data_IF_306376900198
#
_entry.id   IF_306376900198
#
_cell.length_a   1.000
_cell.length_b   1.000
_cell.length_c   1.000
_cell.angle_alpha   90.00
_cell.angle_beta   90.00
_cell.angle_gamma   90.00
#
_symmetry.space_group_name_H-M   'P 1'
#
loop_
_entity.id
_entity.type
_entity.pdbx_description
1 polymer ?
#
# COMPACT_ATOMS: atom_id res chain seq x y z
N UNK A 1 -29.11 -53.70 -5.77
CA UNK A 1 -28.58 -52.46 -4.65
C UNK A 1 -29.31 -51.35 -5.25
N UNK A 2 -30.46 -51.00 -5.14
CA UNK A 2 -30.85 -50.83 -4.07
C UNK A 2 -30.49 -50.15 -2.57
N UNK A 3 -31.09 -49.30 -1.93
CA UNK A 3 -31.93 -48.11 -2.38
C UNK A 3 -31.55 -47.07 -1.08
N UNK A 4 -32.73 -46.15 -1.01
CA UNK A 4 -32.29 -45.85 -0.21
C UNK A 4 -32.00 -44.41 0.45
N UNK A 5 -32.50 -42.99 0.77
CA UNK A 5 -33.27 -42.18 1.00
C UNK A 5 -33.12 -41.31 1.88
N UNK A 6 -34.36 -40.20 1.82
CA UNK A 6 -34.97 -38.82 2.14
C UNK A 6 -33.79 -38.22 3.27
N UNK A 7 -33.45 -36.57 3.43
CA UNK A 7 -34.60 -35.64 3.21
C UNK A 7 -35.11 -35.70 4.61
N UNK A 8 -35.35 -34.26 4.96
CA UNK A 8 -35.97 -33.34 6.06
C UNK A 8 -35.21 -33.19 7.29
N UNK A 9 -35.22 -32.46 7.83
CA UNK A 9 -35.93 -30.97 8.51
C UNK A 9 -35.63 -30.12 9.09
N UNK A 10 -35.62 -28.95 8.99
CA UNK A 10 -36.93 -28.03 10.56
C UNK A 10 -36.08 -27.62 11.75
N UNK A 11 -36.28 -26.27 12.15
CA UNK A 11 -35.21 -25.38 12.60
C UNK A 11 -35.29 -25.12 14.01
N UNK A 12 -34.63 -23.75 14.23
CA UNK A 12 -35.93 -22.34 15.10
C UNK A 12 -34.66 -22.85 16.20
N UNK A 13 -34.82 -21.31 17.56
CA UNK A 13 -34.67 -20.89 19.28
C UNK A 13 -33.14 -20.34 18.18
N UNK A 14 -32.86 -18.87 18.34
CA UNK A 14 -33.79 -17.57 18.97
C UNK A 14 -32.97 -17.64 20.14
N UNK A 15 -32.24 -16.46 20.04
CA UNK A 15 -32.10 -15.65 21.22
C UNK A 15 -31.53 -14.31 20.86
N UNK A 16 -32.85 -13.05 20.66
CA UNK A 16 -32.71 -11.85 21.02
C UNK A 16 -32.33 -11.78 22.56
N UNK A 17 -31.32 -10.96 22.82
CA UNK A 17 -30.92 -10.29 24.27
C UNK A 17 -30.74 -8.79 23.82
N UNK A 18 -31.52 -8.00 24.03
CA UNK A 18 -31.02 -6.87 24.27
C UNK A 18 -30.77 -6.42 25.81
N UNK A 19 -30.38 -5.71 26.30
CA UNK A 19 -29.55 -5.33 27.75
C UNK A 19 -28.43 -4.31 27.31
N UNK A 20 -28.42 -2.95 27.60
CA UNK A 20 -29.06 -2.27 28.02
C UNK A 20 -28.23 -0.92 27.96
N UNK A 21 -29.18 0.28 28.30
CA UNK A 21 -28.45 1.30 28.08
C UNK A 21 -27.04 2.02 29.02
N UNK A 22 -25.98 2.46 28.45
CA UNK A 22 -24.75 2.61 28.76
C UNK A 22 -24.45 4.27 28.40
N UNK A 23 -25.55 5.21 28.80
CA UNK A 23 -24.69 6.81 28.46
C UNK A 23 -24.00 7.27 29.67
N UNK A 24 -22.27 7.59 29.28
CA UNK A 24 -22.11 8.26 29.58
C UNK A 24 -21.99 9.40 29.40
N UNK A 25 -22.89 10.61 29.66
CA UNK A 25 -22.61 11.71 29.43
C UNK A 25 -21.76 12.03 30.01
N UNK A 26 -20.50 12.13 29.62
CA UNK A 26 -19.16 13.57 29.96
C UNK A 26 -19.39 14.56 29.36
N UNK A 27 -19.88 15.49 31.10
CA UNK A 27 -20.01 16.95 30.87
C UNK A 27 -18.70 17.94 29.88
N UNK A 28 -19.27 18.94 28.91
CA UNK A 28 -17.72 19.95 28.37
C UNK A 28 -17.69 20.99 29.97
N UNK A 29 -16.51 20.64 30.47
CA UNK A 29 -16.07 21.72 30.72
C UNK A 29 -15.67 23.26 29.80
N UNK A 30 -16.83 24.14 30.09
CA UNK A 30 -16.10 25.69 29.33
C UNK A 30 -14.71 25.86 29.66
N UNK A 31 -13.67 25.66 28.48
CA UNK A 31 -12.14 26.08 28.55
C UNK A 31 -12.30 27.15 27.83
N UNK A 32 -12.35 28.66 28.03
CA UNK A 32 -12.46 29.55 27.69
C UNK A 32 -10.88 29.91 26.90
N UNK A 33 -10.50 29.36 25.54
CA UNK A 33 -9.77 29.69 25.09
C UNK A 33 -9.99 30.06 23.80
N UNK A 34 -9.30 31.41 24.10
CA UNK A 34 -9.25 32.72 22.62
C UNK A 34 -9.07 31.95 21.20
N UNK A 35 -9.75 32.26 20.17
CA UNK A 35 -9.76 31.81 18.69
C UNK A 35 -8.35 32.25 18.27
N UNK A 36 -7.13 31.82 18.31
CA UNK A 36 -6.11 32.24 17.51
C UNK A 36 -6.69 32.59 15.44
N UNK A 37 -6.44 33.22 14.75
CA UNK A 37 -6.98 33.04 13.62
C UNK A 37 -5.99 31.98 12.92
N UNK A 38 -6.06 31.50 11.99
CA UNK A 38 -6.01 31.01 10.86
C UNK A 38 -4.70 30.54 10.87
N UNK A 39 -3.71 29.58 10.72
CA UNK A 39 -2.76 29.34 10.16
C UNK A 39 -3.81 27.84 8.94
N UNK A 40 -4.29 28.30 8.37
CA UNK A 40 -4.88 27.04 7.18
C UNK A 40 -3.43 26.89 6.56
N UNK A 41 -3.00 25.58 7.47
CA UNK A 41 -2.37 24.49 6.56
C UNK A 41 -2.58 24.54 5.41
N UNK A 42 -2.16 24.83 4.50
CA UNK A 42 -2.13 24.35 2.66
C UNK A 42 -2.80 22.99 2.76
N UNK A 43 -3.78 22.75 2.62
CA UNK A 43 -4.65 21.86 1.66
C UNK A 43 -3.94 21.74 0.35
N UNK A 44 -2.50 20.92 0.38
CA UNK A 44 -2.26 20.43 -0.93
C UNK A 44 -3.23 19.89 -1.89
N UNK A 45 -4.29 20.58 -2.49
CA UNK A 45 -4.45 19.77 -3.18
C UNK A 45 -3.72 20.08 -4.38
N UNK A 46 -2.89 19.05 -4.57
CA UNK A 46 -1.82 19.09 -5.52
C UNK A 46 -2.10 17.71 -6.21
N UNK A 47 -3.18 18.06 -7.57
CA UNK A 47 -3.22 17.33 -8.50
C UNK A 47 -2.53 17.78 -10.08
N UNK A 48 -1.63 17.00 -10.04
CA UNK A 48 -1.23 16.43 -11.48
C UNK A 48 -1.78 14.79 -11.41
N UNK A 49 -2.76 14.17 -10.50
CA UNK A 49 -2.53 12.71 -10.12
C UNK A 49 -4.22 12.01 -10.92
N UNK A 50 -4.04 12.37 -12.05
CA UNK A 50 -4.75 10.99 -12.52
C UNK A 50 -4.08 9.80 -13.04
N UNK A 51 -3.95 9.34 -11.65
CA UNK A 51 -3.51 8.07 -12.00
C UNK A 51 -4.78 7.03 -12.46
N UNK A 52 -5.06 5.79 -12.45
CA UNK A 52 -6.01 4.89 -12.95
C UNK A 52 -6.30 4.92 -11.11
N UNK A 53 -6.54 6.13 -10.46
CA UNK A 53 -8.01 5.84 -9.07
C UNK A 53 -9.31 5.40 -9.11
N UNK A 54 -9.73 5.46 -10.18
CA UNK A 54 -11.06 4.88 -10.40
C UNK A 54 -10.74 3.42 -10.39
N UNK A 55 -9.66 2.83 -10.80
CA UNK A 55 -9.34 1.03 -11.35
C UNK A 55 -8.57 0.46 -9.91
N UNK A 56 -8.10 1.11 -9.49
CA UNK A 56 -7.15 1.10 -7.79
C UNK A 56 -7.68 0.59 -6.89
N UNK A 57 -7.74 -0.44 -6.29
CA UNK A 57 -8.77 -0.97 -4.90
C UNK A 57 -7.75 -1.45 -3.76
N UNK A 58 -7.72 -1.00 -2.88
CA UNK A 58 -7.20 -1.71 -1.49
C UNK A 58 -8.11 -3.54 -1.75
N UNK A 59 -6.95 -4.69 -1.12
CA UNK A 59 -6.86 -5.54 -1.37
C UNK A 59 -6.72 -6.45 -2.64
N UNK A 60 -6.53 -5.46 -4.01
CA UNK A 60 -6.15 -6.32 -4.69
C UNK A 60 -5.28 -6.55 -5.14
N UNK A 61 -4.82 -7.75 -6.37
CA UNK A 61 -3.36 -8.33 -6.04
C UNK A 61 -1.82 -7.43 -6.48
N UNK A 62 -1.00 -7.21 -6.09
CA UNK A 62 -0.47 -6.60 -6.48
C UNK A 62 0.16 -6.53 -8.15
N UNK A 63 0.22 -7.92 -8.82
CA UNK A 63 0.74 -7.97 -10.17
C UNK A 63 -0.47 -7.57 -11.11
N UNK A 64 -1.57 -7.14 -10.67
CA UNK A 64 -2.98 -6.55 -10.82
C UNK A 64 -2.64 -4.94 -10.90
N UNK A 65 -2.18 -4.27 -9.83
CA UNK A 65 -1.66 -3.25 -9.38
C UNK A 65 -0.64 -2.71 -10.69
N UNK A 66 0.36 -3.77 -10.66
CA UNK A 66 1.54 -3.62 -11.06
C UNK A 66 1.23 -3.06 -12.98
N UNK A 67 0.46 -3.97 -13.18
CA UNK A 67 -0.04 -3.89 -14.44
C UNK A 67 -1.27 -2.74 -14.60
N UNK A 68 -1.85 -1.92 -14.31
CA UNK A 68 -2.11 -0.79 -14.40
C UNK A 68 -1.02 0.29 -14.04
N UNK A 69 -0.84 0.29 -13.01
CA UNK A 69 0.03 1.57 -13.34
C UNK A 69 1.43 1.60 -14.11
N UNK A 70 1.71 0.50 -14.62
CA UNK A 70 2.49 0.22 -16.06
C UNK A 70 1.72 0.45 -17.23
N UNK A 71 0.62 0.08 -17.82
CA UNK A 71 -0.60 0.43 -18.43
C UNK A 71 -0.66 1.84 -18.22
N UNK A 72 -0.35 2.83 -17.75
CA UNK A 72 -0.85 4.23 -17.22
C UNK A 72 0.16 5.14 -17.52
N UNK A 73 1.32 4.22 -17.74
CA UNK A 73 3.10 5.61 -17.54
C UNK A 73 3.58 5.49 -16.88
N UNK A 74 3.20 4.85 -15.75
CA UNK A 74 4.31 5.06 -14.76
C UNK A 74 4.94 3.67 -14.82
N UNK A 75 6.88 4.17 -14.05
CA UNK A 75 7.62 2.93 -14.30
C UNK A 75 8.16 2.75 -13.11
N UNK A 76 8.55 1.46 -12.98
CA UNK A 76 9.45 1.26 -11.55
C UNK A 76 10.60 2.47 -11.12
N UNK A 77 10.33 2.93 -9.93
CA UNK A 77 11.44 3.53 -9.28
C UNK A 77 12.57 2.71 -9.12
N UNK A 78 13.71 2.70 -9.01
CA UNK A 78 14.93 2.02 -8.03
C UNK A 78 15.29 2.63 -6.98
N UNK A 79 15.33 1.61 -6.38
CA UNK A 79 15.93 2.36 -4.66
C UNK A 79 17.03 1.65 -4.66
N UNK A 80 18.33 2.59 -4.54
CA UNK A 80 19.58 2.28 -3.84
C UNK A 80 19.91 1.95 -2.75
N UNK A 81 18.68 1.68 -1.47
CA UNK A 81 19.05 1.41 -0.53
C UNK A 81 18.05 -0.18 -0.28
N UNK A 82 17.68 -0.70 -1.11
CA UNK A 82 16.82 -1.62 -1.45
C UNK A 82 17.44 -2.75 -0.86
N UNK A 83 18.28 -3.21 -1.25
CA UNK A 83 19.13 -4.27 -0.39
C UNK A 83 19.22 -4.45 0.85
N UNK A 84 19.76 -2.91 1.93
CA UNK A 84 19.64 -2.61 2.76
C UNK A 84 18.44 -2.99 4.08
N UNK A 85 17.15 -2.28 2.99
CA UNK A 85 16.14 -2.60 3.47
C UNK A 85 15.37 -3.75 3.12
N UNK A 86 15.57 -4.66 3.16
CA UNK A 86 14.88 -5.76 2.62
C UNK A 86 15.88 -6.97 3.55
N UNK A 87 17.30 -7.10 3.09
CA UNK A 87 18.19 -7.74 3.81
C UNK A 87 18.75 -7.57 4.97
N UNK A 88 18.64 -5.73 5.43
CA UNK A 88 19.32 -5.68 6.91
C UNK A 88 20.41 -5.42 6.52
N UNK A 89 21.45 -4.61 7.73
CA UNK A 89 22.44 -4.02 7.90
C UNK A 89 23.84 -4.96 7.04
N UNK A 90 23.94 -6.11 7.22
CA UNK A 90 24.63 -7.05 6.62
C UNK A 90 24.56 -7.73 5.10
N UNK A 91 23.54 -6.67 4.00
CA UNK A 91 23.23 -7.13 3.05
C UNK A 91 24.70 -7.32 2.12
N UNK A 92 25.16 -6.38 2.03
CA UNK A 92 26.09 -6.62 1.09
C UNK A 92 27.14 -8.35 1.31
N UNK A 93 27.53 -8.59 2.25
CA UNK A 93 28.54 -10.20 2.99
C UNK A 93 27.51 -10.71 2.42
N UNK A 94 25.87 -10.81 3.06
CA UNK A 94 25.28 -11.92 2.93
C UNK A 94 24.99 -12.02 1.35
N UNK A 95 24.48 -11.36 0.43
CA UNK A 95 23.87 -11.28 -1.07
C UNK A 95 25.23 -11.89 -1.86
N UNK A 96 26.53 -11.57 -1.63
CA UNK A 96 27.47 -11.35 -1.68
C UNK A 96 28.43 -13.21 -2.11
N UNK A 97 28.11 -13.72 -0.42
CA UNK A 97 28.15 -14.93 -0.55
C UNK A 97 27.38 -16.02 -0.51
N UNK A 98 26.12 -15.45 -1.17
CA UNK A 98 24.86 -16.45 -0.95
C UNK A 98 23.34 -15.52 -2.09
N UNK A 99 24.12 -15.13 -3.42
CA UNK A 99 23.31 -14.30 -4.19
C UNK A 99 21.98 -15.23 -4.51
N UNK A 100 21.76 -16.31 -4.21
CA UNK A 100 20.31 -17.11 -4.50
C UNK A 100 19.49 -17.23 -3.80
N UNK A 101 19.58 -16.66 -2.58
CA UNK A 101 18.86 -16.66 -1.65
C UNK A 101 17.53 -15.03 -2.28
N UNK A 102 16.20 -15.41 -2.31
CA UNK A 102 15.46 -14.71 -2.41
C UNK A 102 15.23 -13.46 -2.15
N UNK A 103 15.68 -13.01 -0.98
CA UNK A 103 15.96 -12.00 -0.52
C UNK A 103 16.79 -10.89 -1.28
N UNK A 104 18.01 -11.83 -2.10
CA UNK A 104 19.53 -11.00 -1.93
C UNK A 104 18.80 -10.79 -3.88
N UNK A 105 17.93 -11.40 -4.48
CA UNK A 105 17.28 -11.13 -5.94
C UNK A 105 16.15 -10.17 -5.75
N UNK A 106 15.35 -10.16 -4.58
CA UNK A 106 14.46 -9.34 -4.84
C UNK A 106 14.62 -8.02 -5.54
N UNK A 107 15.15 -7.17 -5.32
CA UNK A 107 15.33 -5.91 -5.78
C UNK A 107 16.02 -5.70 -6.77
N UNK A 108 16.81 -7.04 -7.76
CA UNK A 108 16.67 -6.70 -8.97
C UNK A 108 15.44 -7.16 -9.33
N UNK A 109 14.82 -8.40 -9.67
CA UNK A 109 13.66 -8.80 -9.71
C UNK A 109 12.26 -7.94 -10.08
N UNK A 110 12.44 -7.16 -8.34
CA UNK A 110 10.85 -6.16 -8.55
C UNK A 110 11.84 -5.00 -8.42
N UNK A 111 12.11 -3.94 -10.00
CA UNK A 111 13.05 -2.64 -9.79
C UNK A 111 12.34 -1.61 -8.99
N UNK A 112 10.80 -1.66 -8.74
CA UNK A 112 9.96 -0.74 -7.77
C UNK A 112 10.24 -1.35 -6.19
N UNK A 113 10.99 -2.28 -5.70
CA UNK A 113 11.14 -2.93 -4.44
C UNK A 113 11.52 -1.48 -3.68
N UNK A 114 10.87 -1.22 -2.66
CA UNK A 114 12.00 -0.28 -1.75
C UNK A 114 12.33 -0.84 -0.57
N UNK A 115 11.51 -1.47 -0.26
CA UNK A 115 11.69 -1.88 1.53
C UNK A 115 10.51 -3.42 1.29
N UNK A 116 11.09 -4.36 2.24
CA UNK A 116 9.98 -5.57 2.53
C UNK A 116 10.76 -5.95 4.11
N UNK A 117 9.70 -5.74 5.21
CA UNK A 117 9.88 -6.68 6.41
C UNK A 117 9.92 -8.40 5.72
N UNK A 118 10.34 -8.97 7.10
CA UNK A 118 10.57 -10.61 7.36
C UNK A 118 9.04 -11.30 7.20
N UNK A 119 8.04 -10.36 8.17
CA UNK A 119 6.61 -10.60 8.31
C UNK A 119 5.42 -9.69 7.13
N UNK A 120 6.60 -9.49 5.91
CA UNK A 120 5.34 -9.48 4.37
C UNK A 120 4.65 -7.87 4.49
N UNK A 121 5.63 -6.75 5.35
CA UNK A 121 4.50 -5.58 4.95
C UNK A 121 6.02 -5.22 3.69
N UNK A 122 5.61 -4.59 2.47
CA UNK A 122 6.61 -4.36 1.88
C UNK A 122 6.43 -2.77 0.88
N UNK A 123 7.03 -1.87 0.98
CA UNK A 123 6.81 -0.73 -0.10
C UNK A 123 7.55 -0.39 -1.36
N UNK A 124 6.57 -0.29 -2.16
CA UNK A 124 6.78 -0.57 -3.57
C UNK A 124 6.85 1.33 -4.10
N UNK A 125 7.68 1.47 -5.13
CA UNK A 125 7.79 3.32 -5.92
C UNK A 125 7.74 2.89 -7.24
N UNK A 126 6.89 4.21 -7.92
CA UNK A 126 6.94 4.28 -9.01
C UNK A 126 7.11 5.28 -9.17
N UNK A 127 7.77 5.67 -10.84
CA UNK A 127 7.44 7.33 -10.96
C UNK A 127 7.02 7.95 -12.16
N UNK A 128 6.04 8.95 -12.27
CA UNK A 128 5.22 9.06 -13.44
C UNK A 128 5.84 9.58 -14.87
N UNK A 129 5.81 9.47 -15.81
CA UNK A 129 6.82 10.19 -16.83
C UNK A 129 7.69 11.14 -16.65
N UNK A 130 7.73 12.20 -17.30
CA UNK A 130 8.73 13.57 -17.11
C UNK A 130 8.43 14.75 -15.92
N UNK A 131 7.11 14.10 -15.17
CA UNK A 131 6.49 15.23 -14.03
C UNK A 131 7.03 14.93 -12.84
N UNK A 132 8.03 13.55 -12.64
CA UNK A 132 8.52 13.50 -11.51
C UNK A 132 8.13 13.22 -10.40
N UNK A 133 6.67 12.82 -10.54
CA UNK A 133 5.45 12.43 -9.44
C UNK A 133 6.01 10.99 -8.90
N UNK A 134 6.10 10.75 -7.47
CA UNK A 134 6.59 9.41 -7.15
C UNK A 134 5.00 9.25 -6.48
N UNK A 135 4.85 7.78 -6.86
CA UNK A 135 3.59 7.14 -6.05
C UNK A 135 4.60 5.78 -4.94
N UNK A 136 3.92 5.94 -3.95
CA UNK A 136 4.55 4.75 -3.10
C UNK A 136 3.26 3.98 -2.58
N UNK A 137 3.32 2.95 -2.97
CA UNK A 137 2.12 1.64 -2.34
C UNK A 137 3.06 0.52 -1.36
N UNK A 138 1.79 0.07 -0.61
CA UNK A 138 2.29 -0.23 0.23
C UNK A 138 1.57 -1.82 0.17
N UNK A 139 2.18 -3.03 0.26
CA UNK A 139 1.71 -4.21 0.82
C UNK A 139 1.66 -4.97 1.50
N UNK A 140 0.56 -5.61 1.75
CA UNK A 140 1.03 -7.15 2.53
C UNK A 140 1.07 -8.30 2.20
N UNK A 141 1.85 -9.21 2.49
CA UNK A 141 1.70 -11.24 1.74
C UNK A 141 3.27 -10.90 1.50
N UNK A 142 3.07 -12.38 1.12
CA UNK A 142 4.25 -13.03 0.36
C UNK A 142 4.80 -12.41 -0.87
N UNK A 143 6.10 -11.82 -0.56
CA UNK A 143 6.64 -10.98 -1.46
C UNK A 143 7.01 -12.01 -3.15
N UNK A 144 7.19 -13.15 -2.64
CA UNK A 144 7.48 -14.21 -3.64
C UNK A 144 6.20 -14.00 -4.81
N UNK A 145 5.10 -13.63 -4.86
CA UNK A 145 3.62 -13.54 -5.41
C UNK A 145 3.47 -12.54 -6.00
N UNK A 146 4.41 -11.71 -6.16
CA UNK A 146 4.86 -10.50 -6.78
C UNK A 146 3.97 -10.31 -8.17
N UNK A 147 4.24 -11.60 -8.99
CA UNK A 147 3.99 -11.96 -10.15
C UNK A 147 3.06 -12.70 -10.41
N UNK A 148 2.17 -13.70 -9.31
CA UNK A 148 1.15 -14.35 -9.54
C UNK A 148 0.11 -14.07 -10.16
N UNK A 149 -0.71 -14.62 -10.73
CA UNK A 149 -1.61 -14.96 -11.44
C UNK A 149 -2.91 -13.53 -10.29
N UNK A 150 -4.29 -12.96 -10.22
CA UNK A 150 -4.92 -12.56 -9.62
C UNK A 150 -5.20 -13.21 -8.39
N UNK A 151 -5.94 -14.21 -9.15
CA UNK A 151 -6.61 -15.69 -8.27
C UNK A 151 -5.58 -15.85 -7.63
N UNK A 152 -4.28 -16.10 -7.31
CA UNK A 152 -3.94 -16.85 -6.49
C UNK A 152 -2.35 -16.18 -5.84
N UNK A 153 -2.75 -14.60 -6.08
CA UNK A 153 -1.47 -13.88 -5.51
C UNK A 153 -1.88 -13.61 -4.08
N UNK A 154 -1.03 -13.74 -2.81
CA UNK A 154 -1.76 -13.46 -1.97
C UNK A 154 -1.01 -12.11 -1.37
N UNK A 155 0.22 -11.60 -2.27
CA UNK A 155 0.43 -10.30 -2.16
C UNK A 155 -0.15 -9.29 -2.52
N UNK A 156 -1.03 -8.59 -1.66
CA UNK A 156 -2.24 -7.59 -1.61
C UNK A 156 -1.60 -6.24 -1.32
N UNK A 157 -2.40 -4.82 -2.36
CA UNK A 157 -2.35 -3.07 -2.17
C UNK A 157 -2.99 -3.56 -0.76
N UNK A 158 -2.58 -2.67 0.35
CA UNK A 158 -2.86 -2.54 1.63
C UNK A 158 -3.16 -0.49 1.46
N UNK A 159 -1.93 -0.08 0.67
CA UNK A 159 -2.09 1.69 0.49
C UNK A 159 -1.63 2.06 -0.29
N UNK A 160 -1.83 3.44 -0.53
CA UNK A 160 -0.77 4.28 -1.97
C UNK A 160 -1.19 5.40 -1.61
N UNK A 161 -0.12 5.90 -2.41
CA UNK A 161 0.16 7.51 -1.94
C UNK A 161 0.49 8.34 -3.10
N UNK A 162 0.63 9.55 -3.54
CA UNK A 162 1.40 10.30 -4.86
C UNK A 162 1.35 11.34 -4.24
N UNK A 163 3.42 11.55 -4.21
CA UNK A 163 3.81 12.92 -3.54
C UNK A 163 4.20 13.72 -5.27
N UNK A 164 3.72 15.03 -4.99
CA UNK A 164 4.20 15.57 -6.58
C UNK A 164 5.72 15.74 -6.36
N UNK A 165 6.26 15.51 -7.23
CA UNK A 165 7.43 16.20 -8.09
C UNK A 165 8.16 17.03 -7.02
N UNK A 166 9.21 17.29 -6.21
CA UNK A 166 9.73 18.66 -5.44
C UNK A 166 9.57 19.72 -6.94
N UNK A 167 8.66 20.63 -6.63
CA UNK A 167 9.38 22.28 -7.59
C UNK A 167 10.63 21.97 -8.15
N UNK A 168 11.34 22.11 -9.21
CA UNK A 168 11.72 22.71 -9.50
C UNK A 168 12.50 23.99 -9.02
N UNK A 169 12.59 24.52 -8.17
CA UNK A 169 13.62 26.09 -8.30
C UNK A 169 13.67 25.93 -10.17
N UNK A 170 12.63 26.98 -10.65
CA UNK A 170 13.14 27.82 -11.71
C UNK A 170 13.58 28.88 -11.45
N UNK A 171 15.16 28.92 -11.71
CA UNK A 171 16.23 29.58 -11.31
C UNK A 171 16.05 30.47 -12.64
N UNK A 172 15.22 31.69 -12.66
CA UNK A 172 15.40 33.05 -13.55
C UNK A 172 16.48 33.23 -13.25
N UNK A 173 17.78 33.31 -14.13
CA UNK A 173 18.94 34.40 -13.82
C UNK A 173 18.35 35.65 -14.34
N UNK A 174 18.77 36.70 -13.94
CA UNK A 174 18.51 37.69 -14.10
C UNK A 174 19.93 38.34 -15.15
N UNK A 175 19.68 38.93 -16.37
CA UNK A 175 20.62 39.17 -16.99
C UNK A 175 21.52 40.46 -16.93
#
# INVERSE_FOLDING_TARGET
MELATMKRFIPLLGFPLALALGACQAHPLPSSGTPAPGSSAPTHDSAPTNVAQGALRPGMAYGSFRKQMLDHGWRPLPDAKCLANVVGGNAQKLCSSHPELASCRACTEIPELSACSGDGHCQMQFRHGDADDVMRANTFGPLRDWNAPAGQSQLRITSWQVEPAPAGTSGTTPH
#
